data_IF_931836071655
#
_entry.id   IF_931836071655
#
_cell.length_a   1.000
_cell.length_b   1.000
_cell.length_c   1.000
_cell.angle_alpha   90.00
_cell.angle_beta   90.00
_cell.angle_gamma   90.00
#
_symmetry.space_group_name_H-M   'P 1'
#
loop_
_entity.id
_entity.type
_entity.pdbx_description
1 polymer ?
#
# COMPACT_ATOMS: atom_id res chain seq x y z
N UNK A 1 13.86 -29.18 11.50
CA UNK A 1 13.27 -29.10 10.15
C UNK A 1 11.99 -29.80 10.78
N UNK A 2 11.32 -29.82 10.16
CA UNK A 2 9.87 -30.38 10.94
C UNK A 2 10.27 -32.10 11.22
N UNK A 3 9.28 -32.23 12.58
CA UNK A 3 9.37 -33.68 12.86
C UNK A 3 8.45 -34.27 11.67
N UNK A 4 9.05 -35.56 11.46
CA UNK A 4 8.86 -36.06 10.16
C UNK A 4 7.34 -37.10 11.08
N UNK A 5 6.57 -36.94 10.71
CA UNK A 5 5.45 -37.45 11.30
C UNK A 5 4.57 -38.08 9.85
N UNK A 6 4.47 -39.51 9.94
CA UNK A 6 4.54 -40.10 8.51
C UNK A 6 2.82 -39.93 8.46
N UNK A 7 2.01 -39.02 9.34
CA UNK A 7 0.47 -38.81 9.28
C UNK A 7 0.29 -37.45 9.33
N UNK A 8 0.61 -36.47 8.63
CA UNK A 8 0.57 -35.03 9.26
C UNK A 8 -1.02 -34.54 9.06
N UNK A 9 -1.56 -33.84 10.29
CA UNK A 9 -3.01 -33.64 10.62
C UNK A 9 -3.28 -32.69 9.34
N UNK A 10 -4.52 -32.31 8.99
CA UNK A 10 -4.85 -31.57 7.32
C UNK A 10 -4.57 -29.92 7.79
N UNK A 11 -4.78 -29.53 9.41
CA UNK A 11 -4.26 -28.36 9.70
C UNK A 11 -2.70 -28.14 9.57
N UNK A 12 -1.71 -29.04 9.78
CA UNK A 12 -0.26 -29.02 9.55
C UNK A 12 -0.14 -28.85 8.12
N UNK A 13 -0.65 -29.50 7.07
CA UNK A 13 -0.86 -29.66 6.12
C UNK A 13 -1.27 -28.14 5.26
N UNK A 14 -1.88 -27.59 5.60
CA UNK A 14 -2.69 -25.99 5.28
C UNK A 14 -1.75 -25.08 5.62
N UNK A 15 -0.76 -25.09 6.88
CA UNK A 15 0.39 -24.24 7.28
C UNK A 15 1.21 -24.51 6.06
N UNK A 16 1.77 -25.40 6.18
CA UNK A 16 3.04 -25.78 5.46
C UNK A 16 2.83 -25.30 3.70
N UNK A 17 1.54 -25.57 2.97
CA UNK A 17 0.77 -25.02 2.06
C UNK A 17 1.01 -23.49 1.88
N UNK A 18 0.30 -23.11 2.87
CA UNK A 18 0.62 -21.26 3.40
C UNK A 18 2.29 -20.59 3.23
N UNK A 19 2.79 -21.60 3.93
CA UNK A 19 4.59 -21.48 3.68
C UNK A 19 4.90 -21.49 2.76
N UNK A 20 4.69 -22.65 1.45
CA UNK A 20 5.78 -22.38 0.67
C UNK A 20 4.75 -21.95 -0.86
N UNK A 21 3.19 -21.69 -0.77
CA UNK A 21 2.90 -20.96 -1.54
C UNK A 21 2.98 -19.38 -1.53
N UNK A 22 2.99 -19.10 -0.19
CA UNK A 22 2.68 -17.56 0.05
C UNK A 22 3.88 -16.84 0.60
N UNK A 23 4.00 -17.85 1.93
CA UNK A 23 4.94 -16.81 2.68
C UNK A 23 6.31 -16.91 2.26
N UNK A 24 6.85 -18.22 1.21
CA UNK A 24 8.23 -18.47 1.61
C UNK A 24 8.43 -17.31 -0.04
N UNK A 25 7.59 -17.63 -1.26
CA UNK A 25 7.84 -16.43 -2.15
C UNK A 25 7.80 -15.18 -1.82
N UNK A 26 6.60 -15.09 -1.25
CA UNK A 26 6.36 -13.62 -0.70
C UNK A 26 7.97 -13.07 -0.08
N UNK A 27 8.30 -13.76 1.12
CA UNK A 27 10.19 -13.28 2.14
C UNK A 27 11.03 -13.12 0.37
N UNK A 28 11.11 -14.27 -0.27
CA UNK A 28 11.75 -13.63 -1.33
C UNK A 28 11.83 -12.67 -2.18
N UNK A 29 10.95 -12.46 -2.64
CA UNK A 29 10.24 -10.73 -3.19
C UNK A 29 10.20 -9.59 -2.61
N UNK A 30 10.43 -9.79 -1.19
CA UNK A 30 10.95 -8.58 -0.28
C UNK A 30 12.12 -8.93 -0.24
N UNK A 31 12.89 -9.29 0.06
CA UNK A 31 14.76 -9.97 0.35
C UNK A 31 15.08 -9.34 -1.03
N UNK A 32 14.86 -9.64 -2.12
CA UNK A 32 14.93 -9.24 -3.82
C UNK A 32 14.91 -7.90 -3.94
N UNK A 33 13.55 -7.46 -3.34
CA UNK A 33 13.63 -6.12 -3.56
C UNK A 33 14.66 -4.85 -3.38
N UNK A 34 14.68 -4.17 -4.32
CA UNK A 34 15.92 -3.08 -4.70
C UNK A 34 15.76 -1.66 -3.94
N UNK A 35 14.39 -1.35 -4.97
CA UNK A 35 13.54 0.01 -4.62
C UNK A 35 12.49 0.16 -4.07
N UNK A 36 12.58 0.91 -3.08
CA UNK A 36 11.25 1.23 -2.33
C UNK A 36 9.73 1.71 -2.87
N UNK A 37 9.84 2.29 -4.50
CA UNK A 37 8.66 1.91 -6.06
C UNK A 37 8.20 0.40 -5.70
N UNK A 38 8.91 -0.60 -5.40
CA UNK A 38 8.43 -2.18 -6.03
C UNK A 38 7.58 -2.52 -4.76
N UNK A 39 7.42 -1.59 -3.15
CA UNK A 39 6.11 -1.26 -2.29
C UNK A 39 5.35 -1.99 -2.70
N UNK A 40 4.54 -1.01 -3.31
CA UNK A 40 2.65 -1.10 -3.84
C UNK A 40 2.60 -2.48 -4.66
N UNK A 41 3.50 -3.18 -5.19
CA UNK A 41 3.45 -4.56 -5.94
C UNK A 41 3.76 -5.41 -5.02
N UNK A 42 4.33 -5.28 -4.32
CA UNK A 42 4.82 -6.27 -3.17
C UNK A 42 3.41 -6.36 -2.00
N UNK A 43 2.85 -5.15 -1.96
CA UNK A 43 1.76 -5.58 -1.28
C UNK A 43 0.71 -5.99 -2.25
N UNK A 44 0.31 -5.77 -3.08
CA UNK A 44 -0.66 -6.55 -4.31
C UNK A 44 -0.57 -7.96 -4.16
N UNK A 45 1.09 -8.14 -4.63
CA UNK A 45 1.17 -9.59 -4.91
C UNK A 45 1.19 -10.74 -3.31
N UNK A 46 1.62 -9.82 -2.28
CA UNK A 46 1.12 -10.59 -1.01
C UNK A 46 -0.83 -10.74 -0.79
N UNK A 47 -1.05 -9.72 -1.38
CA UNK A 47 -2.88 -9.73 -1.22
C UNK A 47 -3.20 -10.86 -2.52
N UNK A 48 -2.39 -11.21 -3.23
CA UNK A 48 -3.15 -12.11 -4.32
C UNK A 48 -2.52 -13.61 -4.13
N UNK A 49 -1.72 -13.31 -3.39
CA UNK A 49 -1.22 -15.22 -2.56
C UNK A 49 -1.37 -15.64 -2.03
N UNK A 50 -2.37 -14.73 -0.61
CA UNK A 50 -3.34 -15.07 0.18
C UNK A 50 -4.74 -15.57 -0.51
N UNK A 51 -4.76 -15.12 -1.57
CA UNK A 51 -6.79 -15.44 -2.18
C UNK A 51 -7.13 -16.92 -1.73
N UNK A 52 -6.27 -17.57 -1.90
CA UNK A 52 -6.55 -19.14 -2.06
C UNK A 52 -6.94 -19.74 -1.13
N UNK A 53 -6.44 -19.05 0.34
CA UNK A 53 -6.76 -19.57 1.95
C UNK A 53 -8.32 -19.43 1.86
N UNK A 54 -8.81 -20.85 2.48
CA UNK A 54 -10.55 -20.64 3.58
C UNK A 54 -10.37 -19.16 4.37
N UNK A 55 -11.58 -19.01 4.16
CA UNK A 55 -12.23 -17.73 4.77
C UNK A 55 -11.25 -17.29 6.57
N UNK A 56 -11.55 -18.65 7.04
CA UNK A 56 -11.01 -18.28 8.67
C UNK A 56 -9.70 -18.02 8.67
N UNK A 57 -8.54 -18.54 7.60
CA UNK A 57 -7.46 -18.16 7.38
C UNK A 57 -7.50 -17.01 6.76
N UNK A 58 -7.55 -16.74 5.87
CA UNK A 58 -7.84 -15.25 5.02
C UNK A 58 -7.91 -14.15 6.26
N UNK A 59 -8.77 -14.38 7.10
CA UNK A 59 -9.29 -13.64 8.12
C UNK A 59 -8.10 -13.85 9.37
N UNK A 60 -7.24 -14.13 9.36
CA UNK A 60 -6.27 -14.40 10.72
C UNK A 60 -5.10 -13.47 9.69
N UNK A 61 -4.88 -13.91 8.18
CA UNK A 61 -3.85 -13.35 7.45
C UNK A 61 -4.10 -11.93 7.03
N UNK A 62 -5.06 -11.61 6.67
CA UNK A 62 -5.61 -10.39 6.46
C UNK A 62 -5.20 -9.50 7.24
N UNK A 63 -5.24 -8.90 7.94
CA UNK A 63 -4.91 -8.39 9.29
C UNK A 63 -3.12 -8.19 9.49
N UNK A 64 -2.24 -9.07 9.01
CA UNK A 64 -0.62 -9.01 9.08
C UNK A 64 -0.38 -8.52 7.59
N UNK A 65 -1.00 -8.92 6.39
CA UNK A 65 -1.33 -7.64 5.32
C UNK A 65 -1.67 -6.30 5.52
N UNK A 66 -2.85 -5.81 5.69
CA UNK A 66 -3.40 -4.41 5.98
C UNK A 66 -1.96 -3.75 7.28
N UNK A 67 -1.60 -4.55 8.43
CA UNK A 67 -0.21 -3.51 9.22
C UNK A 67 1.10 -3.57 8.12
N UNK A 68 1.18 -3.98 7.32
CA UNK A 68 2.34 -4.03 6.58
C UNK A 68 2.00 -3.18 5.06
N UNK A 69 0.47 -2.89 5.10
CA UNK A 69 0.40 -2.48 3.62
C UNK A 69 0.90 -1.11 3.30
N UNK A 70 1.40 -0.03 4.63
CA UNK A 70 1.97 1.28 4.04
C UNK A 70 2.69 1.23 3.15
N UNK A 71 3.14 0.38 2.35
CA UNK A 71 3.47 0.67 1.19
C UNK A 71 2.32 0.83 -0.27
N UNK A 72 1.31 0.53 -0.03
CA UNK A 72 0.58 0.86 -0.72
C UNK A 72 -0.44 2.26 -0.38
N UNK A 73 0.10 3.06 0.57
CA UNK A 73 -0.45 4.50 0.51
C UNK A 73 -0.60 5.19 -0.87
N UNK A 74 -1.61 6.58 -0.78
CA UNK A 74 -1.51 6.75 -2.28
C UNK A 74 -0.22 7.59 -2.56
N UNK A 75 1.03 8.07 -1.79
CA UNK A 75 1.84 8.54 -2.10
C UNK A 75 2.63 7.87 -2.56
N UNK A 76 2.92 6.47 -1.77
CA UNK A 76 4.17 5.45 -2.40
C UNK A 76 3.63 4.89 -4.20
N UNK A 77 1.99 4.68 -3.88
CA UNK A 77 1.37 4.21 -5.66
C UNK A 77 1.79 5.58 -6.52
N UNK A 78 1.59 6.63 -6.26
CA UNK A 78 2.21 7.88 -6.89
C UNK A 78 3.83 7.73 -7.85
N UNK A 79 4.30 7.64 -6.33
CA UNK A 79 5.70 7.32 -7.06
C UNK A 79 6.26 6.07 -7.29
N UNK A 80 5.55 5.39 -7.41
CA UNK A 80 6.12 3.98 -8.10
C UNK A 80 5.16 4.06 -9.14
N UNK A 81 4.56 4.46 -9.45
CA UNK A 81 4.08 4.74 -11.00
C UNK A 81 4.72 5.02 -11.91
N UNK A 82 5.72 6.47 -11.20
CA UNK A 82 6.75 7.15 -11.75
C UNK A 82 8.06 6.51 -12.67
N UNK A 83 8.04 5.52 -12.16
CA UNK A 83 9.05 3.95 -12.27
C UNK A 83 8.50 3.26 -12.94
N UNK A 84 7.09 3.17 -13.71
CA UNK A 84 6.97 2.00 -14.13
C UNK A 84 7.23 1.55 -15.27
N UNK A 85 7.31 0.55 -15.65
CA UNK A 85 8.35 0.36 -16.89
C UNK A 85 7.50 0.88 -18.48
N UNK A 86 5.87 0.65 -18.02
CA UNK A 86 4.79 1.44 -19.29
C UNK A 86 4.88 2.44 -19.04
N UNK A 87 4.76 3.78 -20.19
CA UNK A 87 4.46 4.98 -20.43
C UNK A 87 3.34 5.66 -19.83
N UNK A 88 2.06 4.77 -20.32
CA UNK A 88 0.77 5.09 -19.55
C UNK A 88 0.95 5.48 -18.31
N UNK A 89 1.31 4.62 -17.87
CA UNK A 89 1.26 4.36 -15.90
C UNK A 89 2.27 5.40 -15.83
N UNK A 90 3.42 6.07 -15.92
CA UNK A 90 3.95 6.74 -15.99
C UNK A 90 3.75 8.32 -16.48
N UNK A 91 2.97 8.42 -17.21
CA UNK A 91 1.98 9.42 -17.52
C UNK A 91 1.35 10.04 -16.38
N UNK A 92 0.35 8.86 -15.85
CA UNK A 92 -0.95 9.10 -15.44
C UNK A 92 -0.10 9.15 -13.87
N UNK A 93 0.99 8.49 -13.22
CA UNK A 93 1.26 8.78 -12.14
C UNK A 93 1.63 10.68 -12.17
N UNK A 94 2.32 11.00 -13.07
CA UNK A 94 2.83 12.38 -12.97
C UNK A 94 1.48 13.08 -12.82
N UNK A 95 0.29 13.04 -13.96
CA UNK A 95 -0.79 13.77 -13.94
C UNK A 95 -1.85 13.96 -12.46
N UNK A 96 -1.46 12.44 -12.09
CA UNK A 96 -2.43 12.29 -10.49
C UNK A 96 -1.44 13.70 -9.55
N UNK A 97 -0.01 13.13 -9.42
CA UNK A 97 0.85 14.24 -8.79
C UNK A 97 0.42 15.79 -8.81
N UNK A 98 0.64 16.00 -10.36
CA UNK A 98 0.35 17.37 -10.69
C UNK A 98 -1.11 17.77 -9.99
N UNK A 99 -1.96 17.44 -10.25
CA UNK A 99 -3.62 17.60 -9.53
C UNK A 99 -3.52 17.37 -8.14
N UNK A 100 -2.95 16.53 -7.04
CA UNK A 100 -2.66 16.59 -6.05
C UNK A 100 -1.77 17.96 -5.21
N UNK A 101 -0.93 18.61 -6.42
CA UNK A 101 -0.06 19.71 -6.14
C UNK A 101 -1.02 21.17 -6.13
N UNK A 102 -1.97 20.88 -7.12
CA UNK A 102 -2.75 21.99 -7.50
C UNK A 102 -3.78 22.22 -6.60
N UNK A 103 -4.44 20.93 -6.07
CA UNK A 103 -5.44 20.95 -4.86
C UNK A 103 -4.71 21.24 -4.21
N UNK A 104 -3.69 21.40 -2.86
CA UNK A 104 -2.98 21.77 -2.14
C UNK A 104 -2.72 22.95 -2.18
N UNK A 105 -2.45 23.84 -3.44
CA UNK A 105 -2.07 25.11 -3.71
C UNK A 105 -3.54 26.02 -3.53
N UNK A 106 -4.34 25.53 -3.85
CA UNK A 106 -6.44 26.15 -3.72
C UNK A 106 -6.44 26.11 -2.79
N UNK A 107 -6.17 24.78 -1.79
CA UNK A 107 -6.47 25.00 -0.03
C UNK A 107 -5.97 26.35 0.31
N UNK A 108 -4.80 25.90 0.25
CA UNK A 108 -3.39 26.76 1.08
C UNK A 108 -3.60 28.36 0.42
N UNK A 109 -4.88 28.69 -0.97
CA UNK A 109 -4.57 29.95 -0.88
C UNK A 109 -6.46 30.50 -0.32
N UNK A 110 -7.49 29.69 -0.11
CA UNK A 110 -9.13 29.85 0.40
C UNK A 110 -8.49 29.94 1.64
N UNK A 111 -7.63 29.34 2.57
CA UNK A 111 -6.97 29.53 4.05
C UNK A 111 -6.28 30.56 4.09
N UNK A 112 -5.60 31.09 3.48
CA UNK A 112 -4.86 32.74 3.62
C UNK A 112 -6.01 33.53 3.14
N UNK A 113 -6.79 33.49 2.43
CA UNK A 113 -8.08 34.19 1.73
C UNK A 113 -9.19 34.09 3.25
N UNK A 114 -9.23 33.53 3.96
CA UNK A 114 -10.33 33.43 5.15
C UNK A 114 -10.14 34.21 5.97
N UNK A 115 -8.63 33.95 6.22
CA UNK A 115 -8.40 34.55 7.37
C UNK A 115 -7.97 35.90 7.37
N UNK A 116 -7.01 36.79 5.97
CA UNK A 116 -7.32 37.89 5.64
C UNK A 116 -8.68 38.42 6.00
N UNK A 117 -9.63 37.97 5.30
CA UNK A 117 -11.27 38.59 6.04
C UNK A 117 -11.13 38.78 7.06
N UNK A 118 -11.20 37.60 8.14
CA UNK A 118 -11.65 37.62 9.21
C UNK A 118 -10.47 38.90 9.78
N UNK A 119 -9.51 38.81 9.84
CA UNK A 119 -8.49 40.40 9.99
C UNK A 119 -9.04 41.65 9.87
N UNK A 120 -9.51 41.51 8.31
CA UNK A 120 -10.67 43.24 7.69
C UNK A 120 -11.60 43.27 8.79
N UNK A 121 -12.24 42.49 9.09
CA UNK A 121 -13.75 42.01 10.22
C UNK A 121 -13.39 42.58 11.36
N UNK A 122 -12.36 42.19 11.50
CA UNK A 122 -11.90 42.73 13.04
C UNK A 122 -11.42 44.49 13.18
N UNK A 123 -10.66 44.45 12.33
CA UNK A 123 -10.27 46.16 11.99
C UNK A 123 -11.61 46.91 11.69
N UNK A 124 -12.37 46.99 11.46
CA UNK A 124 -13.21 47.84 10.95
C UNK A 124 -14.67 47.90 11.98
N UNK A 125 -14.46 47.28 13.08
CA UNK A 125 -15.68 47.00 13.92
C UNK A 125 -14.86 47.83 15.28
N UNK A 126 -13.91 47.95 15.37
CA UNK A 126 -13.41 49.59 16.06
C UNK A 126 -13.44 51.18 15.63
#
# INVERSE_FOLDING_TARGET
MYLSEESPTPELQEIVVFILKSYTPMWFSIKTSKYFTEGPKLVNQSTQSSRYLPEDLHNLVGPVIKRNGFFAHPEHLMLAMTQDNTKLIRELGLRRILKARQIKREQLSEHSFRQNSISRLKISRK
#
